data_IF_418253491446
#
_entry.id   IF_418253491446
#
_cell.length_a   1.000
_cell.length_b   1.000
_cell.length_c   1.000
_cell.angle_alpha   90.00
_cell.angle_beta   90.00
_cell.angle_gamma   90.00
#
_symmetry.space_group_name_H-M   'P 1'
#
loop_
_entity.id
_entity.type
_entity.pdbx_description
1 polymer ?
2 non-polymer ?
3 non-polymer ?
4 non-polymer ?
5 water ?
#
# COMPACT_ATOMS: atom_id res chain seq x y z
N UNK A 1 -6.96 -6.46 -1.04
CA UNK A 1 -7.99 -6.91 -1.97
C UNK A 1 -7.41 -7.22 -3.35
N UNK A 2 -8.20 -6.94 -4.38
CA UNK A 2 -7.99 -7.22 -5.81
C UNK A 2 -7.35 -6.01 -6.50
N UNK A 3 -6.43 -6.25 -7.43
CA UNK A 3 -5.71 -5.14 -8.06
C UNK A 3 -6.61 -4.31 -8.96
N UNK A 4 -6.01 -3.24 -9.50
CA UNK A 4 -6.74 -2.32 -10.36
C UNK A 4 -7.19 -3.00 -11.64
N UNK A 5 -8.45 -2.76 -12.01
CA UNK A 5 -8.99 -3.24 -13.27
C UNK A 5 -9.51 -2.07 -14.09
N UNK A 6 -9.63 -2.30 -15.41
CA UNK A 6 -10.21 -1.28 -16.29
C UNK A 6 -11.67 -1.03 -15.94
N UNK A 7 -12.42 -2.10 -15.64
CA UNK A 7 -13.85 -1.95 -15.34
C UNK A 7 -14.06 -1.13 -14.09
N UNK A 8 -13.33 -1.44 -13.02
CA UNK A 8 -13.49 -0.70 -11.77
C UNK A 8 -13.07 0.75 -11.92
N UNK A 9 -12.02 1.00 -12.70
CA UNK A 9 -11.53 2.36 -12.89
C UNK A 9 -12.41 3.16 -13.84
N UNK A 10 -13.06 2.49 -14.80
CA UNK A 10 -13.86 3.16 -15.83
C UNK A 10 -15.36 2.91 -15.65
N UNK A 11 -15.79 2.49 -14.47
CA UNK A 11 -17.19 2.14 -14.27
C UNK A 11 -18.11 3.36 -14.39
N UNK A 12 -17.66 4.52 -13.94
CA UNK A 12 -18.48 5.73 -13.95
C UNK A 12 -18.23 6.60 -15.17
N UNK A 13 -17.44 6.10 -16.13
CA UNK A 13 -17.17 6.83 -17.37
C UNK A 13 -18.35 6.59 -18.32
N UNK A 14 -19.07 7.64 -18.72
CA UNK A 14 -20.09 7.46 -19.76
C UNK A 14 -19.45 6.99 -21.06
N UNK A 15 -20.25 6.29 -21.86
CA UNK A 15 -19.71 5.63 -23.06
C UNK A 15 -19.10 6.64 -24.03
N UNK A 16 -19.77 7.78 -24.23
CA UNK A 16 -19.29 8.75 -25.21
C UNK A 16 -17.93 9.32 -24.82
N UNK A 17 -17.68 9.52 -23.53
CA UNK A 17 -16.39 10.04 -23.11
C UNK A 17 -15.30 8.98 -23.22
N UNK A 18 -15.66 7.72 -22.99
CA UNK A 18 -14.70 6.64 -23.18
C UNK A 18 -14.34 6.46 -24.65
N UNK A 19 -15.27 6.79 -25.55
CA UNK A 19 -15.02 6.63 -26.98
C UNK A 19 -13.79 7.41 -27.43
N UNK A 20 -13.57 8.59 -26.85
CA UNK A 20 -12.53 9.49 -27.32
C UNK A 20 -11.13 8.91 -27.16
N UNK A 21 -10.95 7.93 -26.29
CA UNK A 21 -9.62 7.36 -26.06
C UNK A 21 -9.26 6.28 -27.07
N UNK A 22 -10.24 5.74 -27.79
CA UNK A 22 -10.00 4.52 -28.58
C UNK A 22 -9.04 4.76 -29.74
N UNK A 23 -8.99 5.98 -30.28
CA UNK A 23 -8.00 6.25 -31.33
C UNK A 23 -6.58 6.22 -30.79
N UNK A 24 -6.42 6.54 -29.51
CA UNK A 24 -5.09 6.63 -28.90
C UNK A 24 -4.64 5.32 -28.25
N UNK A 25 -5.50 4.31 -28.22
CA UNK A 25 -5.14 3.02 -27.63
C UNK A 25 -4.28 2.21 -28.59
N UNK A 26 -3.03 1.98 -28.23
CA UNK A 26 -2.17 1.09 -28.99
C UNK A 26 -2.34 -0.34 -28.51
N UNK A 27 -2.19 -1.29 -29.43
CA UNK A 27 -2.33 -2.71 -29.14
C UNK A 27 -1.00 -3.41 -29.41
N UNK A 28 -0.48 -4.11 -28.41
CA UNK A 28 0.78 -4.84 -28.54
C UNK A 28 0.58 -6.28 -28.11
N UNK A 29 1.27 -7.18 -28.80
CA UNK A 29 1.21 -8.61 -28.54
C UNK A 29 2.61 -9.09 -28.16
N UNK A 30 2.69 -9.91 -27.12
CA UNK A 30 3.96 -10.39 -26.60
C UNK A 30 3.98 -11.92 -26.54
N UNK A 31 5.17 -12.48 -26.74
CA UNK A 31 5.36 -13.92 -26.66
C UNK A 31 5.80 -14.31 -25.24
N UNK A 32 5.93 -15.62 -25.01
CA UNK A 32 6.26 -16.12 -23.68
C UNK A 32 7.66 -15.67 -23.27
N UNK A 33 7.78 -15.12 -22.06
CA UNK A 33 9.04 -14.63 -21.56
C UNK A 33 9.40 -13.22 -21.99
N UNK A 34 8.62 -12.61 -22.88
CA UNK A 34 8.93 -11.27 -23.36
C UNK A 34 8.53 -10.22 -22.32
N UNK A 35 9.36 -9.20 -22.18
CA UNK A 35 9.10 -8.16 -21.20
C UNK A 35 8.17 -7.10 -21.78
N UNK A 36 7.09 -6.78 -21.06
CA UNK A 36 6.19 -5.71 -21.49
C UNK A 36 6.74 -4.36 -21.09
N UNK A 37 7.17 -4.23 -19.84
CA UNK A 37 8.04 -3.15 -19.42
C UNK A 37 9.03 -3.70 -18.42
N UNK A 38 10.12 -2.96 -18.20
CA UNK A 38 11.18 -3.39 -17.31
C UNK A 38 11.22 -2.52 -16.07
N UNK A 39 11.77 -3.09 -15.01
CA UNK A 39 12.03 -2.37 -13.77
C UNK A 39 12.86 -1.13 -14.07
N UNK A 40 12.43 0.01 -13.55
CA UNK A 40 13.17 1.24 -13.71
C UNK A 40 12.99 1.98 -15.03
N UNK A 41 11.99 1.61 -15.83
CA UNK A 41 11.71 2.41 -17.03
C UNK A 41 11.01 3.70 -16.65
N UNK A 42 11.05 4.67 -17.56
CA UNK A 42 10.48 5.99 -17.31
C UNK A 42 9.51 6.40 -18.42
N UNK A 43 8.87 5.41 -19.05
CA UNK A 43 7.99 5.71 -20.18
C UNK A 43 6.70 6.41 -19.75
N UNK A 44 6.20 6.10 -18.56
CA UNK A 44 4.98 6.71 -18.03
C UNK A 44 3.79 6.45 -18.95
N UNK A 45 3.49 5.18 -19.13
CA UNK A 45 2.33 4.73 -19.88
C UNK A 45 1.42 3.92 -18.96
N UNK A 46 0.16 3.80 -19.36
CA UNK A 46 -0.80 2.95 -18.67
C UNK A 46 -1.07 1.72 -19.52
N UNK A 47 -0.73 0.55 -19.00
CA UNK A 47 -0.95 -0.71 -19.71
C UNK A 47 -2.18 -1.41 -19.17
N UNK A 48 -3.01 -1.93 -20.09
CA UNK A 48 -4.17 -2.72 -19.74
C UNK A 48 -4.01 -4.12 -20.32
N UNK A 49 -3.97 -5.13 -19.46
CA UNK A 49 -3.92 -6.50 -19.91
C UNK A 49 -5.27 -6.91 -20.47
N UNK A 50 -5.29 -7.32 -21.74
CA UNK A 50 -6.52 -7.74 -22.40
C UNK A 50 -6.63 -9.26 -22.50
N UNK A 51 -5.57 -9.94 -22.89
CA UNK A 51 -5.56 -11.39 -23.03
C UNK A 51 -4.21 -11.94 -22.59
N UNK A 52 -4.25 -13.01 -21.80
CA UNK A 52 -3.05 -13.67 -21.34
C UNK A 52 -2.81 -13.45 -19.85
N UNK A 53 -1.59 -13.81 -19.43
CA UNK A 53 -1.16 -13.65 -18.04
C UNK A 53 0.19 -12.96 -18.00
N UNK A 54 0.37 -12.11 -17.00
CA UNK A 54 1.59 -11.35 -16.81
C UNK A 54 2.02 -11.48 -15.35
N UNK A 55 3.33 -11.55 -15.12
CA UNK A 55 3.88 -11.54 -13.77
C UNK A 55 4.73 -10.29 -13.57
N UNK A 56 4.54 -9.63 -12.43
CA UNK A 56 5.42 -8.55 -12.01
C UNK A 56 6.57 -9.18 -11.22
N UNK A 57 7.77 -9.13 -11.79
CA UNK A 57 8.93 -9.75 -11.16
C UNK A 57 9.91 -8.66 -10.72
N UNK A 58 11.02 -9.09 -10.12
CA UNK A 58 11.88 -8.17 -9.38
C UNK A 58 13.27 -8.82 -9.24
N UNK A 59 14.15 -8.50 -10.17
CA UNK A 59 15.55 -8.94 -10.12
C UNK A 59 16.33 -7.98 -9.23
N UNK A 60 16.87 -8.49 -8.12
CA UNK A 60 17.57 -7.64 -7.17
C UNK A 60 18.84 -8.30 -6.64
N UNK A 61 18.75 -8.85 -5.44
CA UNK A 61 19.93 -9.40 -4.79
C UNK A 61 20.45 -10.59 -5.58
N UNK A 62 21.71 -10.51 -6.00
CA UNK A 62 22.38 -11.60 -6.69
C UNK A 62 21.70 -11.91 -8.02
N UNK A 63 20.81 -11.00 -8.44
CA UNK A 63 19.95 -11.17 -9.61
C UNK A 63 19.08 -12.41 -9.43
N UNK A 64 18.40 -12.48 -8.29
CA UNK A 64 17.43 -13.51 -7.99
C UNK A 64 16.05 -12.99 -8.35
N UNK A 65 15.32 -13.73 -9.19
CA UNK A 65 14.01 -13.28 -9.59
C UNK A 65 13.05 -13.49 -8.42
N UNK A 66 12.23 -12.48 -8.15
CA UNK A 66 11.32 -12.50 -7.01
C UNK A 66 9.92 -12.16 -7.51
N UNK A 67 9.02 -13.13 -7.44
CA UNK A 67 7.67 -12.94 -7.93
C UNK A 67 6.89 -12.02 -6.99
N UNK A 68 6.30 -10.97 -7.55
CA UNK A 68 5.50 -10.03 -6.77
C UNK A 68 4.01 -10.20 -6.98
N UNK A 69 3.59 -10.48 -8.21
CA UNK A 69 2.16 -10.60 -8.54
C UNK A 69 2.03 -11.35 -9.85
N UNK A 70 0.85 -11.92 -10.06
CA UNK A 70 0.42 -12.41 -11.37
C UNK A 70 -0.88 -11.71 -11.71
N UNK A 71 -1.09 -11.43 -12.99
CA UNK A 71 -2.23 -10.61 -13.43
C UNK A 71 -2.97 -11.31 -14.57
N UNK A 72 -4.25 -10.99 -14.68
CA UNK A 72 -5.10 -11.59 -15.70
C UNK A 72 -5.88 -10.53 -16.46
N UNK A 73 -6.86 -10.95 -17.26
CA UNK A 73 -7.58 -10.04 -18.13
C UNK A 73 -8.22 -8.91 -17.34
N UNK A 74 -8.22 -7.72 -17.95
CA UNK A 74 -8.90 -6.56 -17.38
C UNK A 74 -8.10 -5.77 -16.38
N UNK A 75 -6.93 -6.25 -15.97
CA UNK A 75 -6.17 -5.60 -14.91
C UNK A 75 -5.15 -4.62 -15.48
N UNK A 76 -4.95 -3.50 -14.78
CA UNK A 76 -3.91 -2.56 -15.13
C UNK A 76 -2.56 -3.13 -14.73
N UNK A 77 -1.62 -3.15 -15.68
CA UNK A 77 -0.28 -3.63 -15.42
C UNK A 77 0.56 -2.51 -14.81
N UNK A 78 1.01 -2.70 -13.58
CA UNK A 78 1.84 -1.71 -12.95
C UNK A 78 1.03 -0.53 -12.42
N UNK A 79 1.71 0.59 -12.30
CA UNK A 79 1.15 1.75 -11.65
C UNK A 79 0.56 2.73 -12.65
N UNK A 80 -0.32 3.60 -12.16
CA UNK A 80 -0.90 4.64 -13.00
C UNK A 80 0.14 5.73 -13.26
N UNK A 81 0.34 6.16 -14.50
CA UNK A 81 1.38 7.14 -14.78
C UNK A 81 1.08 8.50 -14.15
N UNK A 82 2.14 9.18 -13.76
CA UNK A 82 2.05 10.54 -13.26
C UNK A 82 3.05 11.43 -14.00
N UNK A 88 8.41 9.15 -11.53
CA UNK A 88 8.57 7.89 -10.83
C UNK A 88 8.81 6.70 -11.75
N UNK A 89 10.02 6.15 -11.71
CA UNK A 89 10.35 5.01 -12.57
C UNK A 89 9.54 3.77 -12.20
N UNK A 90 9.68 2.75 -13.05
CA UNK A 90 8.98 1.49 -12.85
C UNK A 90 9.54 0.75 -11.65
N UNK A 91 8.65 0.29 -10.77
CA UNK A 91 9.08 -0.44 -9.58
C UNK A 91 9.35 -1.92 -9.86
N UNK A 92 8.88 -2.45 -10.99
CA UNK A 92 9.01 -3.87 -11.26
C UNK A 92 9.00 -4.10 -12.77
N UNK A 93 9.32 -5.33 -13.16
CA UNK A 93 9.29 -5.75 -14.56
C UNK A 93 8.07 -6.63 -14.80
N UNK A 94 7.43 -6.43 -15.95
CA UNK A 94 6.24 -7.17 -16.34
C UNK A 94 6.60 -8.13 -17.46
N UNK A 95 6.44 -9.43 -17.20
CA UNK A 95 6.83 -10.49 -18.12
C UNK A 95 5.57 -11.22 -18.57
N UNK A 96 5.46 -11.46 -19.87
CA UNK A 96 4.33 -12.22 -20.40
C UNK A 96 4.50 -13.70 -20.09
N UNK A 97 3.51 -14.28 -19.40
CA UNK A 97 3.53 -15.71 -19.11
C UNK A 97 3.15 -16.52 -20.35
N UNK A 98 2.14 -16.06 -21.08
CA UNK A 98 1.54 -16.81 -22.17
C UNK A 98 1.97 -16.24 -23.52
N UNK A 99 2.02 -17.10 -24.52
CA UNK A 99 2.23 -16.64 -25.88
C UNK A 99 1.00 -15.87 -26.36
N UNK A 100 1.25 -14.92 -27.26
CA UNK A 100 0.20 -14.04 -27.78
C UNK A 100 -0.49 -13.28 -26.66
N UNK A 101 0.29 -12.82 -25.68
CA UNK A 101 -0.23 -11.94 -24.64
C UNK A 101 -0.49 -10.56 -25.22
N UNK A 102 -1.73 -10.09 -25.10
CA UNK A 102 -2.16 -8.87 -25.76
C UNK A 102 -2.48 -7.80 -24.73
N UNK A 103 -1.85 -6.64 -24.86
CA UNK A 103 -2.06 -5.52 -23.95
C UNK A 103 -2.47 -4.30 -24.75
N UNK A 104 -3.37 -3.50 -24.18
CA UNK A 104 -3.72 -2.19 -24.71
C UNK A 104 -3.08 -1.13 -23.82
N UNK A 105 -2.58 -0.06 -24.43
CA UNK A 105 -1.93 0.97 -23.65
C UNK A 105 -2.08 2.33 -24.31
N UNK A 106 -1.94 3.37 -23.50
CA UNK A 106 -2.02 4.76 -23.94
C UNK A 106 -0.97 5.57 -23.19
N UNK A 107 -0.50 6.64 -23.82
CA UNK A 107 0.49 7.51 -23.20
C UNK A 107 -0.16 8.41 -22.15
N UNK A 108 0.62 8.79 -21.14
CA UNK A 108 0.09 9.56 -20.03
C UNK A 108 -0.44 10.92 -20.47
N UNK A 109 0.18 11.51 -21.50
CA UNK A 109 -0.27 12.82 -21.96
C UNK A 109 -1.71 12.76 -22.45
N UNK A 110 -2.06 11.70 -23.19
CA UNK A 110 -3.43 11.54 -23.68
C UNK A 110 -4.39 11.39 -22.50
N UNK A 111 -4.00 10.57 -21.51
CA UNK A 111 -4.88 10.33 -20.38
C UNK A 111 -5.13 11.61 -19.60
N UNK A 112 -4.08 12.42 -19.39
CA UNK A 112 -4.24 13.63 -18.59
C UNK A 112 -5.01 14.70 -19.35
N UNK A 113 -4.78 14.80 -20.67
CA UNK A 113 -5.62 15.65 -21.51
C UNK A 113 -7.07 15.20 -21.44
N UNK A 114 -7.31 13.89 -21.56
CA UNK A 114 -8.66 13.36 -21.50
C UNK A 114 -9.30 13.62 -20.14
N UNK A 115 -8.55 13.42 -19.06
CA UNK A 115 -9.06 13.72 -17.73
C UNK A 115 -9.30 15.21 -17.55
N UNK A 116 -8.48 16.05 -18.20
CA UNK A 116 -8.74 17.48 -18.18
C UNK A 116 -10.02 17.84 -18.92
N UNK A 117 -10.36 17.08 -19.96
CA UNK A 117 -11.60 17.34 -20.68
C UNK A 117 -12.81 16.90 -19.87
N UNK A 118 -12.69 15.81 -19.12
CA UNK A 118 -13.76 15.29 -18.28
C UNK A 118 -13.24 15.19 -16.84
N UNK A 119 -13.09 16.32 -16.15
CA UNK A 119 -12.53 16.27 -14.79
C UNK A 119 -13.44 15.61 -13.77
N UNK A 120 -14.73 15.44 -14.08
CA UNK A 120 -15.60 14.72 -13.17
C UNK A 120 -15.24 13.24 -13.09
N UNK A 121 -14.60 12.70 -14.13
CA UNK A 121 -14.17 11.31 -14.12
C UNK A 121 -13.08 11.09 -13.06
N UNK A 122 -12.18 12.06 -12.91
CA UNK A 122 -11.10 11.93 -11.93
C UNK A 122 -11.65 11.89 -10.50
N UNK A 123 -12.81 12.50 -10.27
CA UNK A 123 -13.44 12.43 -8.96
C UNK A 123 -13.81 10.99 -8.62
N UNK A 124 -14.31 10.23 -9.60
CA UNK A 124 -14.69 8.85 -9.35
C UNK A 124 -13.48 7.92 -9.37
N UNK A 125 -12.48 8.22 -10.19
CA UNK A 125 -11.23 7.47 -10.12
C UNK A 125 -10.51 7.73 -8.80
N UNK A 126 -10.73 8.90 -8.21
CA UNK A 126 -10.13 9.20 -6.91
C UNK A 126 -10.69 8.27 -5.83
N UNK A 127 -11.98 7.95 -5.90
CA UNK A 127 -12.56 6.99 -4.97
C UNK A 127 -12.01 5.59 -5.16
N UNK A 128 -11.51 5.28 -6.36
CA UNK A 128 -10.93 3.96 -6.60
C UNK A 128 -9.52 3.88 -6.02
N UNK A 129 -8.70 4.91 -6.27
CA UNK A 129 -7.37 4.94 -5.67
C UNK A 129 -7.47 5.04 -4.15
N UNK A 130 -8.52 5.72 -3.65
CA UNK A 130 -8.73 5.77 -2.20
C UNK A 130 -9.03 4.40 -1.64
N UNK A 131 -10.01 3.70 -2.24
CA UNK A 131 -10.38 2.38 -1.75
C UNK A 131 -9.27 1.37 -1.94
N UNK A 132 -8.38 1.57 -2.92
CA UNK A 132 -7.27 0.66 -3.14
C UNK A 132 -6.07 0.99 -2.27
N UNK A 133 -5.89 2.25 -1.88
CA UNK A 133 -4.78 2.60 -1.01
C UNK A 133 -5.05 2.17 0.44
N UNK A 134 -6.31 2.23 0.88
CA UNK A 134 -6.64 1.72 2.21
C UNK A 134 -6.48 0.20 2.25
N UNK A 135 -6.85 -0.48 1.17
CA UNK A 135 -6.64 -1.92 1.10
C UNK A 135 -5.15 -2.25 1.01
N UNK A 136 -4.38 -1.40 0.32
CA UNK A 136 -2.94 -1.61 0.25
C UNK A 136 -2.27 -1.38 1.59
N UNK A 137 -2.83 -0.51 2.42
CA UNK A 137 -2.25 -0.24 3.73
C UNK A 137 -2.46 -1.40 4.69
N UNK A 138 -3.68 -1.96 4.71
CA UNK A 138 -3.94 -3.09 5.59
C UNK A 138 -3.19 -4.35 5.13
N UNK A 139 -2.77 -4.39 3.86
CA UNK A 139 -1.90 -5.48 3.42
C UNK A 139 -0.50 -5.33 3.98
N UNK A 140 -0.05 -4.10 4.23
CA UNK A 140 1.27 -3.87 4.80
C UNK A 140 1.29 -4.22 6.27
N UNK A 141 0.24 -3.84 7.02
CA UNK A 141 0.15 -4.23 8.42
C UNK A 141 0.00 -5.74 8.55
N UNK A 142 -0.60 -6.38 7.55
CA UNK A 142 -0.92 -7.80 7.65
C UNK A 142 0.36 -8.66 7.72
N UNK A 143 1.31 -8.41 6.81
CA UNK A 143 2.52 -9.21 6.76
C UNK A 143 3.36 -9.09 8.04
N UNK A 144 3.04 -8.15 8.92
CA UNK A 144 3.71 -8.06 10.21
C UNK A 144 2.99 -8.89 11.26
N UNK A 145 1.66 -8.90 11.25
CA UNK A 145 0.87 -9.52 12.31
C UNK A 145 0.19 -10.81 11.90
N UNK A 146 0.37 -11.27 10.67
CA UNK A 146 -0.27 -12.50 10.19
C UNK A 146 0.74 -13.65 10.15
N UNK A 147 0.33 -14.80 10.66
CA UNK A 147 1.13 -16.00 10.54
C UNK A 147 0.99 -16.56 9.12
N UNK A 148 1.75 -17.60 8.82
CA UNK A 148 1.80 -18.10 7.44
C UNK A 148 0.52 -18.80 7.01
N UNK A 149 -0.28 -19.44 7.90
CA UNK A 149 -1.57 -19.96 7.42
C UNK A 149 -2.55 -18.87 7.05
N UNK A 150 -2.55 -17.75 7.78
CA UNK A 150 -3.36 -16.62 7.37
C UNK A 150 -2.87 -16.04 6.06
N UNK A 151 -1.54 -15.92 5.89
CA UNK A 151 -1.01 -15.41 4.63
C UNK A 151 -1.24 -16.39 3.49
N UNK A 152 -1.21 -17.69 3.77
CA UNK A 152 -1.56 -18.66 2.73
C UNK A 152 -3.03 -18.56 2.35
N UNK A 153 -3.91 -18.47 3.36
CA UNK A 153 -5.33 -18.33 3.08
C UNK A 153 -5.61 -17.06 2.29
N UNK A 154 -4.86 -15.99 2.54
CA UNK A 154 -5.12 -14.73 1.84
C UNK A 154 -4.69 -14.81 0.38
N UNK A 155 -3.56 -15.44 0.10
CA UNK A 155 -3.12 -15.56 -1.28
C UNK A 155 -4.05 -16.45 -2.08
N UNK A 156 -4.47 -17.59 -1.50
CA UNK A 156 -5.38 -18.49 -2.18
C UNK A 156 -6.72 -17.82 -2.45
N UNK A 157 -7.20 -16.99 -1.52
CA UNK A 157 -8.44 -16.25 -1.75
C UNK A 157 -8.25 -15.18 -2.83
N UNK A 158 -7.10 -14.50 -2.82
CA UNK A 158 -6.83 -13.50 -3.84
C UNK A 158 -6.77 -14.14 -5.23
N UNK A 159 -6.03 -15.26 -5.34
CA UNK A 159 -5.94 -15.94 -6.62
C UNK A 159 -7.30 -16.50 -7.05
N UNK A 160 -8.08 -16.99 -6.09
CA UNK A 160 -9.38 -17.57 -6.42
C UNK A 160 -10.34 -16.52 -6.96
N UNK A 161 -10.33 -15.32 -6.39
CA UNK A 161 -11.24 -14.27 -6.83
C UNK A 161 -10.88 -13.71 -8.21
N UNK A 162 -9.69 -13.99 -8.71
CA UNK A 162 -9.24 -13.45 -9.99
C UNK A 162 -9.02 -14.52 -11.05
N UNK A 163 -8.72 -15.76 -10.66
CA UNK A 163 -8.51 -16.85 -11.61
C UNK A 163 -9.44 -18.03 -11.36
N UNK A 164 -10.39 -17.91 -10.44
CA UNK A 164 -11.13 -19.07 -9.97
C UNK A 164 -12.18 -19.55 -10.96
N UNK A 165 -12.27 -20.86 -11.10
CA UNK A 165 -13.27 -21.52 -11.92
C UNK A 165 -14.17 -22.36 -11.03
N UNK A 166 -15.47 -22.07 -10.96
CA UNK A 166 -16.36 -22.90 -10.13
C UNK A 166 -16.40 -24.34 -10.63
N UNK A 167 -16.13 -25.28 -9.71
CA UNK A 167 -16.23 -26.71 -9.99
C UNK A 167 -17.25 -27.31 -9.04
N UNK A 168 -17.39 -28.64 -9.08
CA UNK A 168 -18.45 -29.30 -8.30
C UNK A 168 -18.25 -29.07 -6.80
N UNK A 169 -17.05 -29.36 -6.30
CA UNK A 169 -16.78 -29.29 -4.87
C UNK A 169 -16.34 -27.91 -4.41
N UNK A 170 -16.32 -26.91 -5.30
CA UNK A 170 -15.94 -25.57 -4.90
C UNK A 170 -15.36 -24.73 -6.02
N UNK A 171 -14.18 -24.15 -5.76
CA UNK A 171 -13.53 -23.25 -6.70
C UNK A 171 -12.14 -23.79 -7.00
N UNK A 172 -11.88 -24.13 -8.27
CA UNK A 172 -10.55 -24.52 -8.69
C UNK A 172 -9.72 -23.28 -9.01
N UNK A 173 -8.46 -23.30 -8.63
CA UNK A 173 -7.54 -22.17 -8.81
C UNK A 173 -6.37 -22.65 -9.67
N UNK A 174 -6.38 -22.35 -10.96
CA UNK A 174 -5.26 -22.73 -11.85
C UNK A 174 -4.14 -21.71 -11.83
N UNK A 175 -3.38 -21.70 -10.73
CA UNK A 175 -2.33 -20.69 -10.55
C UNK A 175 -1.13 -20.94 -11.46
N UNK A 176 -0.78 -22.21 -11.67
CA UNK A 176 0.29 -22.60 -12.59
C UNK A 176 1.62 -21.96 -12.22
N UNK A 177 1.88 -21.77 -10.93
CA UNK A 177 3.17 -21.28 -10.46
C UNK A 177 4.05 -22.46 -10.07
N UNK A 178 5.33 -22.17 -9.83
CA UNK A 178 6.21 -23.16 -9.22
C UNK A 178 6.06 -23.09 -7.71
N UNK A 179 6.38 -24.20 -7.04
CA UNK A 179 6.21 -24.27 -5.59
C UNK A 179 6.98 -23.15 -4.90
N UNK A 180 8.14 -22.80 -5.43
CA UNK A 180 8.87 -21.64 -4.92
C UNK A 180 8.11 -20.35 -5.21
N UNK A 181 7.49 -20.26 -6.39
CA UNK A 181 6.78 -19.03 -6.76
C UNK A 181 5.59 -18.77 -5.86
N UNK A 182 4.75 -19.79 -5.65
CA UNK A 182 3.60 -19.64 -4.76
C UNK A 182 4.05 -19.24 -3.36
N UNK A 183 5.15 -19.83 -2.89
CA UNK A 183 5.69 -19.46 -1.58
C UNK A 183 6.16 -18.01 -1.55
N UNK A 184 6.64 -17.49 -2.68
CA UNK A 184 7.07 -16.09 -2.71
C UNK A 184 5.88 -15.14 -2.54
N UNK A 185 4.73 -15.51 -3.10
CA UNK A 185 3.53 -14.71 -2.89
C UNK A 185 3.04 -14.81 -1.45
N UNK A 186 3.22 -15.97 -0.82
CA UNK A 186 2.77 -16.15 0.57
C UNK A 186 3.73 -15.46 1.54
N UNK A 187 5.04 -15.49 1.25
CA UNK A 187 5.98 -14.72 2.03
C UNK A 187 6.86 -15.52 2.97
N UNK A 188 7.16 -16.76 2.62
CA UNK A 188 8.06 -17.58 3.40
C UNK A 188 8.61 -18.68 2.51
N UNK A 189 9.41 -19.56 3.10
CA UNK A 189 10.05 -20.63 2.34
C UNK A 189 9.01 -21.59 1.78
N UNK A 190 9.36 -22.22 0.65
CA UNK A 190 8.50 -23.25 0.09
C UNK A 190 8.32 -24.41 1.05
N UNK A 191 9.27 -24.63 1.96
CA UNK A 191 9.11 -25.65 2.98
C UNK A 191 7.96 -25.32 3.92
N UNK A 192 7.97 -24.10 4.46
CA UNK A 192 6.91 -23.67 5.36
C UNK A 192 5.56 -23.66 4.66
N UNK A 193 5.53 -23.18 3.41
CA UNK A 193 4.26 -23.03 2.69
C UNK A 193 3.71 -24.39 2.30
N UNK A 194 4.57 -25.31 1.86
CA UNK A 194 4.11 -26.65 1.52
C UNK A 194 3.48 -27.35 2.71
N UNK A 195 4.05 -27.18 3.91
CA UNK A 195 3.46 -27.75 5.11
C UNK A 195 2.12 -27.10 5.42
N UNK A 196 2.02 -25.77 5.26
CA UNK A 196 0.76 -25.09 5.51
C UNK A 196 -0.31 -25.53 4.51
N UNK A 197 0.09 -25.77 3.26
CA UNK A 197 -0.84 -26.34 2.29
C UNK A 197 -1.24 -27.76 2.69
N UNK A 198 -0.29 -28.54 3.21
CA UNK A 198 -0.61 -29.88 3.68
C UNK A 198 -1.66 -29.84 4.78
N UNK A 199 -1.52 -28.89 5.72
CA UNK A 199 -2.51 -28.77 6.78
C UNK A 199 -3.88 -28.38 6.21
N UNK A 200 -3.91 -27.39 5.31
CA UNK A 200 -5.16 -27.02 4.66
C UNK A 200 -5.81 -28.22 3.96
N UNK A 201 -4.98 -29.09 3.38
CA UNK A 201 -5.53 -30.23 2.66
C UNK A 201 -6.09 -31.29 3.61
N UNK A 202 -5.36 -31.58 4.69
CA UNK A 202 -5.81 -32.61 5.62
C UNK A 202 -6.94 -32.15 6.52
N UNK A 203 -7.11 -30.83 6.70
CA UNK A 203 -8.32 -30.30 7.32
C UNK A 203 -9.53 -30.43 6.41
N UNK A 204 -9.34 -30.75 5.14
CA UNK A 204 -10.42 -30.79 4.18
C UNK A 204 -10.73 -29.47 3.52
N UNK A 205 -9.86 -28.46 3.67
CA UNK A 205 -10.14 -27.15 3.11
C UNK A 205 -9.82 -27.06 1.62
N UNK A 206 -8.76 -27.73 1.17
CA UNK A 206 -8.32 -27.66 -0.22
C UNK A 206 -7.84 -29.04 -0.67
N UNK A 207 -7.53 -29.12 -1.97
CA UNK A 207 -6.86 -30.26 -2.58
C UNK A 207 -5.79 -29.74 -3.52
N UNK A 208 -4.62 -30.37 -3.48
CA UNK A 208 -3.48 -29.97 -4.30
C UNK A 208 -3.53 -30.75 -5.62
N UNK A 209 -3.82 -30.04 -6.71
CA UNK A 209 -3.98 -30.65 -8.04
C UNK A 209 -2.78 -30.27 -8.91
N UNK A 210 -1.62 -30.86 -8.58
CA UNK A 210 -0.39 -30.51 -9.27
C UNK A 210 -0.07 -29.04 -9.13
N UNK A 211 -0.28 -28.28 -10.20
CA UNK A 211 -0.10 -26.83 -10.17
C UNK A 211 -1.45 -26.10 -10.14
N UNK A 212 -2.53 -26.82 -9.85
CA UNK A 212 -3.82 -26.24 -9.55
C UNK A 212 -4.20 -26.58 -8.11
N UNK A 213 -5.15 -25.83 -7.57
CA UNK A 213 -5.63 -26.03 -6.21
C UNK A 213 -7.14 -25.85 -6.20
N UNK A 214 -7.85 -26.85 -5.70
CA UNK A 214 -9.29 -26.76 -5.48
C UNK A 214 -9.52 -26.26 -4.06
N UNK A 215 -10.31 -25.21 -3.92
CA UNK A 215 -10.68 -24.68 -2.62
C UNK A 215 -12.05 -25.27 -2.29
N UNK A 216 -12.06 -26.27 -1.42
CA UNK A 216 -13.33 -26.87 -0.99
C UNK A 216 -14.12 -25.92 -0.10
N UNK A 217 -13.44 -25.23 0.81
CA UNK A 217 -14.07 -24.45 1.86
C UNK A 217 -13.50 -23.03 1.88
N UNK A 218 -13.93 -22.18 0.94
CA UNK A 218 -13.44 -20.79 0.96
C UNK A 218 -13.87 -20.02 2.19
N UNK A 219 -15.04 -20.35 2.75
CA UNK A 219 -15.49 -19.67 3.96
C UNK A 219 -14.58 -19.90 5.14
N UNK A 220 -13.92 -21.06 5.20
CA UNK A 220 -12.98 -21.33 6.28
C UNK A 220 -11.66 -20.60 6.08
N UNK A 221 -11.22 -20.47 4.83
CA UNK A 221 -10.02 -19.69 4.55
C UNK A 221 -10.23 -18.22 4.90
N UNK A 222 -11.44 -17.71 4.71
CA UNK A 222 -11.74 -16.33 5.05
C UNK A 222 -11.62 -16.12 6.55
N UNK A 223 -12.18 -17.05 7.34
CA UNK A 223 -12.07 -16.96 8.79
C UNK A 223 -10.63 -17.09 9.25
N UNK A 224 -9.86 -17.98 8.60
CA UNK A 224 -8.46 -18.16 8.98
C UNK A 224 -7.61 -16.95 8.61
N UNK A 225 -8.04 -16.15 7.62
CA UNK A 225 -7.30 -14.94 7.28
C UNK A 225 -7.31 -13.91 8.41
N UNK A 226 -8.30 -13.96 9.29
CA UNK A 226 -8.27 -13.25 10.58
C UNK A 226 -9.43 -13.69 11.46
N UNK B 1 7.97 8.22 -0.21
CA UNK B 1 7.85 7.29 0.91
C UNK B 1 7.05 7.89 2.06
N UNK B 2 6.63 9.13 1.91
CA UNK B 2 5.98 9.97 2.91
C UNK B 2 4.47 9.78 2.86
N UNK B 3 3.84 9.60 4.02
CA UNK B 3 2.37 9.54 4.06
C UNK B 3 1.75 10.85 3.58
N UNK B 4 0.46 10.77 3.26
CA UNK B 4 -0.25 11.90 2.67
C UNK B 4 -0.21 13.11 3.60
N UNK B 5 0.00 14.29 3.02
CA UNK B 5 -0.04 15.54 3.77
C UNK B 5 -1.07 16.47 3.14
N UNK B 6 -1.46 17.49 3.91
CA UNK B 6 -2.36 18.51 3.37
C UNK B 6 -1.73 19.24 2.19
N UNK B 7 -0.47 19.66 2.34
CA UNK B 7 0.19 20.41 1.27
C UNK B 7 0.32 19.57 0.01
N UNK B 8 0.66 18.28 0.16
CA UNK B 8 0.79 17.42 -1.01
C UNK B 8 -0.53 17.27 -1.75
N UNK B 9 -1.62 17.11 -1.01
CA UNK B 9 -2.95 17.01 -1.62
C UNK B 9 -3.45 18.36 -2.11
N UNK B 10 -3.02 19.46 -1.49
CA UNK B 10 -3.57 20.78 -1.78
C UNK B 10 -2.53 21.74 -2.36
N UNK B 11 -1.42 21.23 -2.90
CA UNK B 11 -0.46 22.11 -3.52
C UNK B 11 -1.01 22.74 -4.79
N UNK B 12 -1.88 22.03 -5.50
CA UNK B 12 -2.41 22.46 -6.79
C UNK B 12 -3.76 23.15 -6.67
N UNK B 13 -4.22 23.39 -5.45
CA UNK B 13 -5.50 24.07 -5.25
C UNK B 13 -5.29 25.56 -5.38
N UNK B 14 -6.00 26.24 -6.29
CA UNK B 14 -5.98 27.70 -6.29
C UNK B 14 -6.53 28.24 -4.98
N UNK B 15 -6.04 29.44 -4.61
CA UNK B 15 -6.37 30.00 -3.31
C UNK B 15 -7.88 30.19 -3.13
N UNK B 16 -8.60 30.45 -4.21
CA UNK B 16 -10.04 30.70 -4.07
C UNK B 16 -10.76 29.48 -3.52
N UNK B 17 -10.47 28.29 -4.05
CA UNK B 17 -11.26 27.12 -3.68
C UNK B 17 -10.85 26.57 -2.31
N UNK B 18 -9.63 26.85 -1.86
CA UNK B 18 -9.24 26.52 -0.49
C UNK B 18 -9.94 27.39 0.54
N UNK B 19 -10.32 28.61 0.17
CA UNK B 19 -11.00 29.49 1.13
C UNK B 19 -12.44 29.06 1.36
N UNK B 20 -13.06 28.40 0.37
CA UNK B 20 -14.45 27.98 0.50
C UNK B 20 -14.63 26.88 1.54
N UNK B 21 -13.57 26.11 1.83
CA UNK B 21 -13.69 25.00 2.77
C UNK B 21 -13.56 25.43 4.22
N UNK B 22 -12.86 26.54 4.48
CA UNK B 22 -12.60 26.96 5.85
C UNK B 22 -13.89 27.19 6.64
N UNK B 23 -15.01 27.43 5.95
CA UNK B 23 -16.29 27.54 6.64
C UNK B 23 -16.68 26.23 7.32
N UNK B 24 -16.19 25.10 6.81
CA UNK B 24 -16.65 23.80 7.26
C UNK B 24 -15.59 22.99 8.00
N UNK B 25 -14.39 23.54 8.21
CA UNK B 25 -13.34 22.83 8.93
C UNK B 25 -13.59 22.94 10.43
N UNK B 26 -13.86 21.82 11.07
CA UNK B 26 -14.02 21.78 12.52
C UNK B 26 -12.66 21.55 13.18
N UNK B 27 -12.51 22.09 14.38
CA UNK B 27 -11.27 21.98 15.14
C UNK B 27 -11.55 21.27 16.46
N UNK B 28 -10.83 20.18 16.71
CA UNK B 28 -10.91 19.45 17.96
C UNK B 28 -9.51 19.30 18.54
N UNK B 29 -9.44 19.29 19.87
CA UNK B 29 -8.18 19.13 20.59
C UNK B 29 -8.29 17.93 21.51
N UNK B 30 -7.24 17.10 21.52
CA UNK B 30 -7.21 15.87 22.30
C UNK B 30 -6.00 15.88 23.21
N UNK B 31 -6.18 15.35 24.42
CA UNK B 31 -5.07 15.18 25.34
C UNK B 31 -4.43 13.80 25.16
N UNK B 32 -3.29 13.61 25.81
CA UNK B 32 -2.52 12.38 25.63
C UNK B 32 -3.35 11.17 26.01
N UNK B 33 -3.42 10.21 25.09
CA UNK B 33 -4.18 8.99 25.30
C UNK B 33 -5.60 9.01 24.77
N UNK B 34 -6.13 10.18 24.39
CA UNK B 34 -7.48 10.26 23.88
C UNK B 34 -7.56 9.71 22.46
N UNK B 35 -8.67 9.04 22.16
CA UNK B 35 -8.90 8.50 20.83
C UNK B 35 -9.54 9.56 19.95
N UNK B 36 -8.96 9.78 18.78
CA UNK B 36 -9.54 10.69 17.80
C UNK B 36 -10.67 9.99 17.05
N UNK B 37 -10.42 8.78 16.58
CA UNK B 37 -11.47 7.88 16.14
C UNK B 37 -11.09 6.46 16.56
N UNK B 38 -12.07 5.58 16.60
CA UNK B 38 -11.86 4.21 17.05
C UNK B 38 -12.04 3.23 15.89
N UNK B 39 -11.41 2.08 16.02
CA UNK B 39 -11.50 1.04 15.01
C UNK B 39 -12.93 0.53 14.92
N UNK B 40 -13.43 0.38 13.69
CA UNK B 40 -14.79 -0.08 13.47
C UNK B 40 -15.84 1.01 13.40
N UNK B 41 -15.48 2.26 13.68
CA UNK B 41 -16.42 3.36 13.54
C UNK B 41 -16.60 3.72 12.07
N UNK B 42 -17.77 4.29 11.75
CA UNK B 42 -18.18 4.47 10.37
C UNK B 42 -18.23 5.93 9.93
N UNK B 43 -17.49 6.83 10.61
CA UNK B 43 -17.53 8.22 10.18
C UNK B 43 -16.87 8.37 8.82
N UNK B 44 -17.39 9.28 8.01
CA UNK B 44 -16.83 9.54 6.70
C UNK B 44 -16.19 10.92 6.70
N UNK B 45 -15.18 11.10 7.55
CA UNK B 45 -14.51 12.38 7.71
C UNK B 45 -13.07 12.29 7.22
N UNK B 46 -12.53 13.41 6.80
CA UNK B 46 -11.12 13.53 6.48
C UNK B 46 -10.44 14.31 7.60
N UNK B 47 -9.55 13.64 8.32
CA UNK B 47 -8.84 14.26 9.44
C UNK B 47 -7.49 14.77 8.97
N UNK B 48 -7.13 15.96 9.43
CA UNK B 48 -5.83 16.56 9.17
C UNK B 48 -5.16 16.86 10.50
N UNK B 49 -4.04 16.20 10.78
CA UNK B 49 -3.28 16.46 11.99
C UNK B 49 -2.57 17.80 11.84
N UNK B 50 -3.02 18.80 12.59
CA UNK B 50 -2.44 20.14 12.48
C UNK B 50 -1.26 20.32 13.43
N UNK B 51 -1.40 19.89 14.68
CA UNK B 51 -0.34 19.99 15.68
C UNK B 51 -0.36 18.76 16.56
N UNK B 52 0.82 18.17 16.78
CA UNK B 52 0.96 17.02 17.65
C UNK B 52 1.35 15.77 16.88
N UNK B 53 1.29 14.64 17.58
CA UNK B 53 1.61 13.34 17.01
C UNK B 53 0.53 12.33 17.38
N UNK B 54 0.23 11.43 16.44
CA UNK B 54 -0.85 10.47 16.57
C UNK B 54 -0.35 9.10 16.11
N UNK B 55 -0.77 8.05 16.80
CA UNK B 55 -0.47 6.68 16.41
C UNK B 55 -1.73 5.97 15.93
N UNK B 56 -1.59 5.17 14.87
CA UNK B 56 -2.66 4.31 14.40
C UNK B 56 -2.45 2.90 14.95
N UNK B 57 -3.45 2.39 15.67
CA UNK B 57 -3.38 1.08 16.31
C UNK B 57 -4.65 0.30 16.00
N UNK B 58 -4.53 -1.02 16.08
CA UNK B 58 -5.67 -1.93 15.95
C UNK B 58 -5.59 -2.94 17.07
N UNK B 59 -6.69 -3.12 17.80
CA UNK B 59 -6.74 -4.04 18.93
C UNK B 59 -7.12 -5.43 18.45
N UNK B 60 -6.29 -6.42 18.77
CA UNK B 60 -6.55 -7.79 18.36
C UNK B 60 -7.62 -8.40 19.26
N UNK B 61 -7.99 -9.66 18.97
CA UNK B 61 -9.10 -10.30 19.66
C UNK B 61 -8.77 -10.73 21.08
N UNK B 62 -7.51 -10.59 21.51
CA UNK B 62 -7.16 -10.72 22.93
C UNK B 62 -6.78 -9.37 23.54
N UNK B 63 -7.16 -8.28 22.87
CA UNK B 63 -7.00 -6.92 23.38
C UNK B 63 -5.54 -6.60 23.67
N UNK B 64 -4.71 -6.73 22.64
CA UNK B 64 -3.32 -6.31 22.68
C UNK B 64 -3.08 -5.33 21.54
N UNK B 65 -2.44 -4.20 21.87
CA UNK B 65 -2.31 -3.10 20.93
C UNK B 65 -1.32 -3.46 19.83
N UNK B 66 -1.73 -3.27 18.58
CA UNK B 66 -0.87 -3.48 17.42
C UNK B 66 -0.58 -2.12 16.79
N UNK B 67 0.67 -1.67 16.87
CA UNK B 67 1.06 -0.37 16.33
C UNK B 67 1.25 -0.48 14.82
N UNK B 68 0.51 0.33 14.07
CA UNK B 68 0.56 0.32 12.61
C UNK B 68 1.40 1.46 12.04
N UNK B 69 1.25 2.66 12.57
CA UNK B 69 1.97 3.82 12.07
C UNK B 69 1.80 4.96 13.08
N UNK B 70 2.70 5.93 13.01
CA UNK B 70 2.58 7.16 13.80
C UNK B 70 2.65 8.34 12.84
N UNK B 71 1.96 9.41 13.19
CA UNK B 71 1.78 10.54 12.29
C UNK B 71 2.11 11.84 13.00
N UNK B 72 2.48 12.85 12.22
CA UNK B 72 2.85 14.15 12.74
C UNK B 72 2.06 15.26 12.05
N UNK B 73 2.46 16.51 12.29
CA UNK B 73 1.72 17.65 11.79
C UNK B 73 1.68 17.66 10.26
N UNK B 74 0.54 18.10 9.72
CA UNK B 74 0.37 18.22 8.28
C UNK B 74 -0.13 16.98 7.58
N UNK B 75 -0.16 15.83 8.25
CA UNK B 75 -0.52 14.58 7.59
C UNK B 75 -2.01 14.30 7.73
N UNK B 76 -2.55 13.59 6.74
CA UNK B 76 -3.94 13.13 6.79
C UNK B 76 -4.01 11.92 7.71
N UNK B 77 -4.88 11.99 8.71
CA UNK B 77 -5.05 10.87 9.63
C UNK B 77 -5.95 9.81 9.00
N UNK B 78 -5.42 8.62 8.80
CA UNK B 78 -6.23 7.54 8.31
C UNK B 78 -6.58 7.68 6.83
N UNK B 79 -7.67 7.03 6.46
CA UNK B 79 -8.02 6.90 5.06
C UNK B 79 -8.73 8.15 4.55
N UNK B 80 -8.74 8.28 3.23
CA UNK B 80 -9.40 9.40 2.55
C UNK B 80 -10.86 9.00 2.33
N UNK B 81 -11.81 9.89 2.60
CA UNK B 81 -13.22 9.50 2.58
C UNK B 81 -13.69 9.02 1.21
N UNK B 82 -14.62 8.07 1.22
CA UNK B 82 -15.10 7.43 0.01
C UNK B 82 -16.47 6.83 0.30
N UNK B 83 -17.38 6.93 -0.67
CA UNK B 83 -18.67 6.25 -0.60
C UNK B 83 -18.46 4.79 -0.96
N UNK B 84 -18.57 3.90 0.01
CA UNK B 84 -18.36 2.48 -0.23
C UNK B 84 -19.45 1.90 -1.13
N UNK B 89 -16.34 1.32 7.37
CA UNK B 89 -15.79 1.59 8.71
C UNK B 89 -14.28 1.73 8.72
N UNK B 90 -13.75 2.36 9.77
CA UNK B 90 -12.32 2.62 9.85
C UNK B 90 -11.56 1.39 10.34
N UNK B 91 -10.43 1.12 9.69
CA UNK B 91 -9.65 -0.09 9.93
C UNK B 91 -8.74 0.02 11.15
N UNK B 92 -8.65 1.20 11.78
CA UNK B 92 -7.73 1.38 12.89
C UNK B 92 -8.25 2.48 13.80
N UNK B 93 -7.64 2.57 14.98
CA UNK B 93 -7.91 3.62 15.95
C UNK B 93 -6.75 4.61 15.98
N UNK B 94 -7.08 5.89 16.10
CA UNK B 94 -6.07 6.95 16.15
C UNK B 94 -6.02 7.50 17.56
N UNK B 95 -4.84 7.40 18.19
CA UNK B 95 -4.64 7.81 19.58
C UNK B 95 -3.66 8.97 19.61
N UNK B 96 -3.98 9.99 20.39
CA UNK B 96 -3.09 11.13 20.55
C UNK B 96 -1.87 10.74 21.38
N UNK B 97 -0.68 10.98 20.83
CA UNK B 97 0.54 10.71 21.58
C UNK B 97 0.87 11.88 22.51
N UNK B 98 0.66 13.11 22.03
CA UNK B 98 1.00 14.31 22.77
C UNK B 98 -0.25 14.97 23.32
N UNK B 99 -0.07 15.74 24.39
CA UNK B 99 -1.15 16.53 24.96
C UNK B 99 -1.53 17.67 24.03
N UNK B 100 -2.80 18.08 24.11
CA UNK B 100 -3.32 19.19 23.30
C UNK B 100 -3.07 18.98 21.81
N UNK B 101 -3.20 17.73 21.38
CA UNK B 101 -3.12 17.41 19.96
C UNK B 101 -4.31 18.02 19.23
N UNK B 102 -4.04 18.74 18.13
CA UNK B 102 -5.05 19.49 17.41
C UNK B 102 -5.23 18.92 16.01
N UNK B 103 -6.47 18.59 15.66
CA UNK B 103 -6.80 18.08 14.34
C UNK B 103 -7.89 18.95 13.73
N UNK B 104 -7.81 19.15 12.42
CA UNK B 104 -8.85 19.79 11.64
C UNK B 104 -9.52 18.74 10.78
N UNK B 105 -10.85 18.80 10.68
CA UNK B 105 -11.54 17.78 9.91
C UNK B 105 -12.76 18.38 9.21
N UNK B 106 -13.14 17.74 8.11
CA UNK B 106 -14.30 18.13 7.33
C UNK B 106 -15.07 16.88 6.92
N UNK B 107 -16.39 17.01 6.85
CA UNK B 107 -17.23 15.89 6.46
C UNK B 107 -17.09 15.61 4.97
N UNK B 108 -17.37 14.36 4.58
CA UNK B 108 -17.20 13.96 3.19
C UNK B 108 -18.18 14.68 2.27
N UNK B 109 -19.37 15.00 2.77
CA UNK B 109 -20.35 15.72 1.96
C UNK B 109 -19.79 17.07 1.52
N UNK B 110 -19.16 17.79 2.45
CA UNK B 110 -18.56 19.08 2.12
C UNK B 110 -17.43 18.89 1.13
N UNK B 111 -16.63 17.83 1.31
CA UNK B 111 -15.50 17.59 0.41
C UNK B 111 -15.98 17.24 -0.99
N UNK B 112 -17.03 16.42 -1.09
CA UNK B 112 -17.46 15.93 -2.40
C UNK B 112 -18.24 16.97 -3.18
N UNK B 113 -19.03 17.83 -2.50
CA UNK B 113 -19.66 18.93 -3.19
C UNK B 113 -18.60 19.92 -3.68
N UNK B 114 -17.54 20.10 -2.89
CA UNK B 114 -16.45 21.00 -3.27
C UNK B 114 -15.65 20.44 -4.42
N UNK B 115 -15.41 19.11 -4.41
CA UNK B 115 -14.80 18.47 -5.57
C UNK B 115 -15.72 18.58 -6.79
N UNK B 116 -17.03 18.52 -6.56
CA UNK B 116 -17.96 18.70 -7.67
C UNK B 116 -17.92 20.10 -8.23
N UNK B 117 -17.76 21.10 -7.37
CA UNK B 117 -17.65 22.49 -7.81
C UNK B 117 -16.34 22.76 -8.53
N UNK B 118 -15.26 22.05 -8.14
CA UNK B 118 -13.95 22.24 -8.73
C UNK B 118 -13.35 20.88 -9.07
N UNK B 119 -13.90 20.20 -10.08
CA UNK B 119 -13.41 18.85 -10.40
C UNK B 119 -11.96 18.80 -10.85
N UNK B 120 -11.39 19.95 -11.21
CA UNK B 120 -10.02 19.96 -11.70
C UNK B 120 -9.02 19.63 -10.59
N UNK B 121 -9.36 19.91 -9.33
CA UNK B 121 -8.44 19.59 -8.25
C UNK B 121 -8.35 18.08 -8.04
N UNK B 122 -9.43 17.34 -8.28
CA UNK B 122 -9.39 15.89 -8.12
C UNK B 122 -8.45 15.24 -9.13
N UNK B 123 -8.26 15.89 -10.30
CA UNK B 123 -7.32 15.37 -11.29
C UNK B 123 -5.91 15.31 -10.70
N UNK B 124 -5.52 16.32 -9.94
CA UNK B 124 -4.17 16.38 -9.39
C UNK B 124 -4.07 15.80 -8.00
N UNK B 125 -5.19 15.71 -7.28
CA UNK B 125 -5.25 14.83 -6.12
C UNK B 125 -5.22 13.37 -6.54
N UNK B 126 -5.53 13.09 -7.79
CA UNK B 126 -5.42 11.73 -8.31
C UNK B 126 -3.96 11.35 -8.52
N UNK B 127 -3.13 12.29 -8.98
CA UNK B 127 -1.75 11.98 -9.30
C UNK B 127 -0.88 11.84 -8.05
N UNK B 128 -1.27 12.45 -6.93
CA UNK B 128 -0.52 12.24 -5.71
C UNK B 128 -0.87 10.90 -5.09
N UNK B 129 -2.15 10.54 -5.11
CA UNK B 129 -2.54 9.19 -4.66
C UNK B 129 -1.87 8.12 -5.51
N UNK B 130 -1.73 8.38 -6.80
CA UNK B 130 -1.04 7.44 -7.68
C UNK B 130 0.44 7.32 -7.30
N UNK B 131 1.12 8.47 -7.17
CA UNK B 131 2.51 8.43 -6.75
C UNK B 131 2.67 7.92 -5.33
N UNK B 132 1.61 8.04 -4.52
CA UNK B 132 1.68 7.53 -3.14
C UNK B 132 1.51 6.02 -3.09
N UNK B 133 0.64 5.46 -3.94
CA UNK B 133 0.52 4.00 -4.01
C UNK B 133 1.77 3.38 -4.61
N UNK B 134 2.45 4.09 -5.52
CA UNK B 134 3.76 3.65 -5.99
C UNK B 134 4.75 3.53 -4.84
N UNK B 135 4.67 4.45 -3.88
CA UNK B 135 5.59 4.42 -2.75
C UNK B 135 5.38 3.19 -1.89
N UNK B 136 4.12 2.84 -1.63
CA UNK B 136 3.82 1.66 -0.83
C UNK B 136 4.24 0.37 -1.55
N UNK B 137 4.12 0.33 -2.88
CA UNK B 137 4.57 -0.86 -3.61
C UNK B 137 6.08 -1.02 -3.50
N UNK B 138 6.82 0.09 -3.49
CA UNK B 138 8.24 0.03 -3.18
C UNK B 138 8.48 -0.47 -1.76
N UNK B 139 7.57 -0.15 -0.84
CA UNK B 139 7.76 -0.55 0.55
C UNK B 139 7.51 -2.04 0.73
N UNK B 140 6.47 -2.57 0.10
CA UNK B 140 6.22 -4.02 0.15
C UNK B 140 7.35 -4.78 -0.52
N UNK B 141 7.96 -4.19 -1.55
CA UNK B 141 9.10 -4.84 -2.21
C UNK B 141 10.29 -4.94 -1.27
N UNK B 142 10.43 -3.98 -0.35
CA UNK B 142 11.59 -3.98 0.55
C UNK B 142 11.53 -5.13 1.55
N UNK B 143 10.37 -5.33 2.18
CA UNK B 143 10.28 -6.22 3.33
C UNK B 143 10.55 -7.68 2.98
N UNK B 144 10.62 -8.04 1.70
CA UNK B 144 11.04 -9.40 1.35
C UNK B 144 12.55 -9.47 1.14
N UNK B 145 13.18 -8.35 0.76
CA UNK B 145 14.61 -8.32 0.50
C UNK B 145 15.43 -7.73 1.65
N UNK B 146 14.79 -6.99 2.55
CA UNK B 146 15.50 -6.30 3.62
C UNK B 146 15.60 -7.20 4.85
N UNK B 147 16.81 -7.27 5.42
CA UNK B 147 17.00 -7.94 6.70
C UNK B 147 16.63 -6.98 7.83
N UNK B 148 16.81 -7.43 9.08
CA UNK B 148 16.41 -6.62 10.23
C UNK B 148 17.14 -5.29 10.28
N UNK B 149 18.46 -5.19 10.09
CA UNK B 149 19.10 -3.87 10.15
C UNK B 149 18.65 -2.92 9.06
N UNK B 150 18.29 -3.44 7.88
CA UNK B 150 17.81 -2.57 6.81
C UNK B 150 16.46 -1.96 7.17
N UNK B 151 15.54 -2.76 7.72
CA UNK B 151 14.25 -2.22 8.11
C UNK B 151 14.36 -1.28 9.29
N UNK B 152 15.29 -1.56 10.21
CA UNK B 152 15.54 -0.62 11.31
C UNK B 152 16.11 0.70 10.79
N UNK B 153 17.04 0.62 9.83
CA UNK B 153 17.57 1.84 9.23
C UNK B 153 16.47 2.63 8.53
N UNK B 154 15.62 1.94 7.77
CA UNK B 154 14.55 2.63 7.05
C UNK B 154 13.51 3.21 7.99
N UNK B 155 13.19 2.49 9.07
CA UNK B 155 12.24 3.00 10.04
C UNK B 155 12.77 4.26 10.73
N UNK B 156 14.03 4.21 11.17
CA UNK B 156 14.63 5.39 11.80
C UNK B 156 14.78 6.54 10.80
N UNK B 157 15.07 6.23 9.54
CA UNK B 157 15.12 7.27 8.51
C UNK B 157 13.74 7.87 8.28
N UNK B 158 12.71 7.02 8.23
CA UNK B 158 11.35 7.51 8.03
C UNK B 158 10.91 8.40 9.18
N UNK B 159 11.21 8.00 10.42
CA UNK B 159 10.86 8.83 11.56
C UNK B 159 11.68 10.11 11.58
N UNK B 160 12.95 10.04 11.17
CA UNK B 160 13.80 11.22 11.18
C UNK B 160 13.37 12.23 10.12
N UNK B 161 12.89 11.75 8.98
CA UNK B 161 12.52 12.67 7.90
C UNK B 161 11.22 13.41 8.18
N UNK B 162 10.45 12.99 9.17
CA UNK B 162 9.14 13.57 9.43
C UNK B 162 9.05 14.30 10.76
N UNK B 163 9.67 13.79 11.83
CA UNK B 163 9.72 14.50 13.11
C UNK B 163 11.15 14.71 13.60
N UNK B 164 12.13 14.67 12.70
CA UNK B 164 13.51 14.89 13.08
C UNK B 164 13.86 16.36 13.08
N UNK B 165 14.72 16.74 14.01
CA UNK B 165 15.21 18.11 14.12
C UNK B 165 16.72 18.11 13.98
N UNK B 166 17.28 18.81 12.99
CA UNK B 166 18.74 18.81 12.82
C UNK B 166 19.42 19.45 14.01
N UNK B 167 20.43 18.75 14.55
CA UNK B 167 21.30 19.29 15.58
C UNK B 167 22.73 19.21 15.05
N UNK B 168 23.68 19.71 15.84
CA UNK B 168 25.06 19.74 15.38
C UNK B 168 25.62 18.32 15.24
N UNK B 169 25.25 17.43 16.15
CA UNK B 169 25.72 16.05 16.10
C UNK B 169 24.98 15.20 15.08
N UNK B 170 23.88 15.70 14.52
CA UNK B 170 23.12 14.94 13.54
C UNK B 170 21.64 15.30 13.52
N UNK B 171 20.79 14.29 13.64
CA UNK B 171 19.34 14.47 13.63
C UNK B 171 18.77 13.87 14.90
N UNK B 172 18.17 14.71 15.74
CA UNK B 172 17.51 14.24 16.94
C UNK B 172 16.10 13.78 16.60
N UNK B 173 15.79 12.52 16.93
CA UNK B 173 14.48 11.94 16.69
C UNK B 173 13.81 11.67 18.02
N UNK B 174 12.92 12.55 18.49
CA UNK B 174 12.19 12.29 19.75
C UNK B 174 10.96 11.42 19.51
N UNK B 175 11.20 10.12 19.30
CA UNK B 175 10.14 9.23 18.85
C UNK B 175 9.14 8.90 19.96
N UNK B 176 9.60 8.77 21.20
CA UNK B 176 8.71 8.59 22.36
C UNK B 176 7.96 7.25 22.27
N UNK B 177 8.60 6.24 21.70
CA UNK B 177 8.00 4.92 21.57
C UNK B 177 8.70 3.93 22.51
N UNK B 178 7.94 2.94 22.98
CA UNK B 178 8.53 1.87 23.76
C UNK B 178 9.33 0.94 22.84
N UNK B 179 10.18 0.13 23.47
CA UNK B 179 10.95 -0.85 22.72
C UNK B 179 10.04 -1.83 21.98
N UNK B 180 8.90 -2.17 22.61
CA UNK B 180 7.93 -3.03 21.95
C UNK B 180 7.28 -2.33 20.76
N UNK B 181 6.95 -1.05 20.93
CA UNK B 181 6.30 -0.31 19.84
C UNK B 181 7.23 -0.13 18.64
N UNK B 182 8.48 0.29 18.91
CA UNK B 182 9.43 0.46 17.82
C UNK B 182 9.67 -0.84 17.08
N UNK B 183 9.71 -1.96 17.82
CA UNK B 183 9.93 -3.25 17.18
C UNK B 183 8.76 -3.65 16.29
N UNK B 184 7.56 -3.18 16.60
CA UNK B 184 6.43 -3.47 15.72
C UNK B 184 6.52 -2.68 14.42
N UNK B 185 7.02 -1.45 14.48
CA UNK B 185 7.23 -0.67 13.26
C UNK B 185 8.34 -1.28 12.42
N UNK B 186 9.39 -1.80 13.06
CA UNK B 186 10.46 -2.45 12.32
C UNK B 186 9.99 -3.78 11.75
N UNK B 187 9.18 -4.52 12.51
CA UNK B 187 8.58 -5.74 12.04
C UNK B 187 9.19 -7.03 12.54
N UNK B 188 9.73 -7.05 13.76
CA UNK B 188 10.27 -8.27 14.31
C UNK B 188 10.29 -8.15 15.84
N UNK B 189 11.04 -9.03 16.48
CA UNK B 189 11.01 -9.15 17.93
C UNK B 189 11.63 -7.92 18.59
N UNK B 190 11.15 -7.63 19.80
CA UNK B 190 11.77 -6.58 20.61
C UNK B 190 13.23 -6.89 20.89
N UNK B 191 13.54 -8.17 21.15
CA UNK B 191 14.93 -8.57 21.36
C UNK B 191 15.75 -8.36 20.09
N UNK B 192 15.24 -8.84 18.95
CA UNK B 192 15.99 -8.73 17.70
C UNK B 192 16.22 -7.26 17.33
N UNK B 193 15.21 -6.41 17.50
CA UNK B 193 15.35 -5.01 17.15
C UNK B 193 16.31 -4.31 18.12
N UNK B 194 16.21 -4.62 19.41
CA UNK B 194 17.09 -4.01 20.40
C UNK B 194 18.55 -4.33 20.12
N UNK B 195 18.84 -5.56 19.67
CA UNK B 195 20.22 -5.92 19.38
C UNK B 195 20.73 -5.23 18.14
N UNK B 196 19.87 -5.09 17.12
CA UNK B 196 20.25 -4.32 15.94
C UNK B 196 20.49 -2.86 16.30
N UNK B 197 19.62 -2.29 17.16
CA UNK B 197 19.85 -0.94 17.66
C UNK B 197 21.18 -0.83 18.39
N UNK B 198 21.49 -1.85 19.17
CA UNK B 198 22.76 -1.85 19.94
C UNK B 198 23.94 -1.85 18.97
N UNK B 199 23.87 -2.64 17.91
CA UNK B 199 24.91 -2.63 16.90
C UNK B 199 25.09 -1.23 16.30
N UNK B 200 23.98 -0.55 16.02
CA UNK B 200 24.06 0.81 15.50
C UNK B 200 24.77 1.73 16.48
N UNK B 201 24.39 1.65 17.77
CA UNK B 201 25.05 2.49 18.78
C UNK B 201 26.52 2.12 18.94
N UNK B 202 26.83 0.82 18.94
CA UNK B 202 28.23 0.40 19.10
C UNK B 202 29.09 0.86 17.93
N UNK B 203 28.49 0.94 16.73
CA UNK B 203 29.21 1.39 15.55
C UNK B 203 29.33 2.91 15.47
N UNK B 204 28.67 3.65 16.34
CA UNK B 204 28.72 5.10 16.33
C UNK B 204 27.71 5.76 15.41
N UNK B 205 26.70 5.02 14.97
CA UNK B 205 25.70 5.59 14.07
C UNK B 205 24.63 6.36 14.82
N UNK B 206 24.25 5.90 16.01
CA UNK B 206 23.18 6.48 16.80
C UNK B 206 23.58 6.45 18.27
N UNK B 207 22.78 7.14 19.09
CA UNK B 207 22.84 7.01 20.54
C UNK B 207 21.43 7.06 21.09
N UNK B 208 21.14 6.16 22.03
CA UNK B 208 19.80 5.99 22.59
C UNK B 208 19.67 6.86 23.84
N UNK B 209 18.90 7.94 23.73
CA UNK B 209 18.69 8.89 24.83
C UNK B 209 17.25 8.74 25.34
N UNK B 210 17.05 7.80 26.26
CA UNK B 210 15.73 7.55 26.81
C UNK B 210 14.77 7.03 25.75
N UNK B 211 13.84 7.89 25.32
CA UNK B 211 12.98 7.60 24.17
C UNK B 211 13.16 8.66 23.08
N UNK B 212 14.34 9.27 23.06
CA UNK B 212 14.81 10.07 21.94
C UNK B 212 16.09 9.44 21.40
N UNK B 213 16.30 9.55 20.09
CA UNK B 213 17.44 8.93 19.43
C UNK B 213 18.13 9.97 18.57
N UNK B 214 19.42 10.19 18.82
CA UNK B 214 20.24 11.01 17.96
C UNK B 214 20.85 10.13 16.88
N UNK B 215 20.68 10.49 15.63
CA UNK B 215 21.29 9.79 14.51
C UNK B 215 22.57 10.55 14.16
N UNK B 216 23.70 10.08 14.69
CA UNK B 216 24.97 10.74 14.42
C UNK B 216 25.31 10.73 12.94
N UNK B 217 25.11 9.59 12.28
CA UNK B 217 25.52 9.38 10.90
C UNK B 217 24.33 8.87 10.09
N UNK B 218 23.43 9.76 9.69
CA UNK B 218 22.27 9.31 8.89
C UNK B 218 22.66 8.71 7.55
N UNK B 219 23.76 9.18 6.95
CA UNK B 219 24.19 8.61 5.69
C UNK B 219 24.59 7.15 5.80
N UNK B 220 25.01 6.71 6.97
CA UNK B 220 25.29 5.28 7.16
C UNK B 220 24.00 4.47 7.14
N UNK B 221 22.91 5.02 7.69
CA UNK B 221 21.64 4.32 7.64
C UNK B 221 21.09 4.24 6.22
N UNK B 222 21.39 5.24 5.39
CA UNK B 222 20.91 5.22 4.00
C UNK B 222 21.53 4.04 3.25
N UNK B 223 22.87 3.95 3.27
CA UNK B 223 23.54 2.84 2.60
C UNK B 223 23.03 1.49 3.10
N UNK B 224 22.86 1.37 4.42
CA UNK B 224 22.44 0.09 4.99
C UNK B 224 21.01 -0.25 4.63
N UNK B 225 20.17 0.76 4.36
CA UNK B 225 18.78 0.52 4.00
C UNK B 225 18.60 -0.02 2.59
N UNK B 226 19.63 0.02 1.77
CA UNK B 226 19.56 -0.53 0.41
C UNK B 226 19.69 -2.04 0.44
X LIG C 1 2.30 -22.10 12.07
X LIG C 1 0.99 -22.50 12.38
X LIG C 1 2.51 -22.03 10.56
X LIG C 1 2.48 -23.32 10.01
X LIG C 1 1.58 -23.47 8.96
X LIG C 1 0.66 -24.66 9.24
X LIG C 1 -0.69 -24.29 9.15
X LIG D 1 20.53 22.71 12.52
X LIG D 1 20.57 22.64 11.12
X LIG D 1 21.70 21.93 13.12
X LIG D 1 21.99 20.81 12.32
X LIG D 1 22.94 22.82 13.24
X LIG D 1 23.40 22.82 14.57
X LIG E 1 10.61 -0.73 7.98
#
# INVERSE_FOLDING_TARGET
DLPLTHTALFKQVPLDQARELLEHLHESVFSKGQAIFNEGDTDRRMYLLERGRVKLVRHSRDNRVQLLSIHTHGEILGEIPVFDPFGGPRTASAIAITDRTRVLWLENEVLFKWLGHHPRVAVDMLQVLAARLRANNEHISDLVFMDVPARLAKTLLNLASRFGEPVREGVLVPHDLTQEELAQLVGSSRETVNKALMDFAQRGWIKRHGRSIIIYQPGMLIRRAE
DLPLTHTALFKQVPLDQARELLEHLHESVFSKGQAIFNEGDTDRRMYLLERGRVKLVRHSRDNRVQLLSIHTHGEILGEIPVFDPFGGPRTASAIAITDRTRVLWLENEVLFKWLGHHPRVAVDMLQVLAARLRANNEHISDLVFMDVPARLAKTLLNLASRFGEPVREGVLVPHDLTQEELAQLVGSSRETVNKALMDFAQRGWIKRHGRSIIIYQPGMLIRRAE
PEG C1 O1 C2 O2 C3 C4 O4
GOL C1 O1 C2 O2 C3 O3
NA NA
#
